data_IF_543431030432
#
_entry.id   IF_543431030432
#
_cell.length_a   1.000
_cell.length_b   1.000
_cell.length_c   1.000
_cell.angle_alpha   90.00
_cell.angle_beta   90.00
_cell.angle_gamma   90.00
#
_symmetry.space_group_name_H-M   'P 1'
#
loop_
_entity.id
_entity.type
_entity.pdbx_description
1 polymer ?
#
# COMPACT_ATOMS: atom_id res chain seq x y z
N UNK A 1 28.25 18.63 69.03
CA UNK A 1 27.90 19.62 68.57
C UNK A 1 28.14 19.17 66.21
N UNK A 2 29.60 18.52 66.27
CA UNK A 2 30.07 18.18 65.29
C UNK A 2 30.00 17.20 64.76
N UNK A 3 29.80 16.45 65.60
CA UNK A 3 29.25 14.51 64.80
C UNK A 3 27.60 14.67 64.31
N UNK A 4 26.86 15.30 64.92
CA UNK A 4 25.85 15.31 64.43
C UNK A 4 25.74 16.33 62.92
N UNK A 5 25.77 17.31 62.52
CA UNK A 5 26.53 18.42 61.43
C UNK A 5 27.11 16.84 60.19
N UNK A 6 27.56 16.22 60.83
CA UNK A 6 28.36 14.97 60.34
C UNK A 6 27.33 14.12 59.22
N UNK A 7 26.80 13.75 60.39
CA UNK A 7 25.38 12.55 59.87
C UNK A 7 24.01 13.05 59.23
N UNK A 8 23.81 14.21 59.60
CA UNK A 8 23.02 15.18 58.44
C UNK A 8 23.66 15.48 56.89
N UNK A 9 24.95 16.20 57.03
CA UNK A 9 25.65 15.99 55.41
C UNK A 9 25.40 14.65 54.90
N UNK A 10 26.15 13.65 55.34
CA UNK A 10 25.31 12.29 54.94
C UNK A 10 24.53 11.75 54.60
N UNK A 11 23.44 11.93 55.11
CA UNK A 11 22.09 11.44 54.60
C UNK A 11 21.41 12.44 53.79
N UNK A 12 21.98 13.56 53.66
CA UNK A 12 21.73 14.47 52.43
C UNK A 12 22.52 14.01 51.60
N UNK A 13 23.72 13.59 51.15
CA UNK A 13 24.38 13.36 50.25
C UNK A 13 23.57 12.06 49.43
N UNK A 14 23.18 10.75 50.29
CA UNK A 14 22.86 9.78 49.96
C UNK A 14 21.28 10.10 49.23
N UNK A 15 20.60 10.93 50.03
CA UNK A 15 19.37 11.15 49.54
C UNK A 15 19.34 11.74 48.37
N UNK A 16 20.46 12.73 47.64
CA UNK A 16 20.90 13.08 46.49
C UNK A 16 20.98 12.54 45.37
N UNK A 17 22.12 11.37 45.87
CA UNK A 17 22.30 10.33 44.80
C UNK A 17 21.08 9.40 44.63
N UNK A 18 20.47 9.16 45.31
CA UNK A 18 18.85 8.35 45.38
C UNK A 18 17.94 9.05 44.49
N UNK A 19 17.68 10.30 43.96
CA UNK A 19 17.07 10.98 43.26
C UNK A 19 17.91 11.29 42.30
N UNK A 20 19.13 11.13 41.81
CA UNK A 20 19.77 10.48 40.55
C UNK A 20 19.26 9.85 40.06
N UNK A 21 19.67 8.73 40.35
CA UNK A 21 19.14 7.50 39.89
C UNK A 21 17.85 7.22 39.71
N UNK A 22 16.46 8.16 39.72
CA UNK A 22 15.15 8.28 39.26
C UNK A 22 15.37 8.81 38.15
N UNK A 23 16.30 9.43 37.91
CA UNK A 23 16.39 10.28 36.37
C UNK A 23 17.06 9.90 35.38
N UNK A 24 17.09 8.11 35.59
CA UNK A 24 16.50 7.62 34.07
C UNK A 24 15.65 7.50 33.82
N UNK A 25 15.09 8.11 32.81
CA UNK A 25 13.88 7.78 32.64
C UNK A 25 13.22 6.34 32.49
N UNK A 26 12.34 5.75 32.70
CA UNK A 26 11.99 4.70 32.32
C UNK A 26 11.71 5.06 30.88
N UNK A 27 12.19 4.18 30.10
CA UNK A 27 11.97 4.16 28.78
C UNK A 27 10.48 3.23 28.78
N UNK A 28 9.23 4.09 28.20
CA UNK A 28 8.16 3.83 28.10
C UNK A 28 8.65 2.23 27.35
N UNK A 29 7.61 1.41 27.67
CA UNK A 29 7.85 -0.07 26.63
C UNK A 29 7.40 0.47 25.55
N UNK A 30 8.18 0.87 24.19
CA UNK A 30 7.56 0.92 22.85
C UNK A 30 7.14 -0.45 22.70
N UNK A 31 5.55 -0.59 22.75
CA UNK A 31 4.87 -1.61 22.40
C UNK A 31 5.87 -2.37 21.29
N UNK A 32 5.79 -3.48 20.73
CA UNK A 32 6.34 -4.33 20.14
C UNK A 32 5.43 -3.86 18.40
N UNK A 33 6.40 -2.42 18.40
CA UNK A 33 6.68 -2.05 17.19
C UNK A 33 8.01 -1.78 16.29
N UNK A 34 7.79 -3.15 15.44
CA UNK A 34 9.09 -2.89 14.56
C UNK A 34 9.35 -1.90 13.91
N UNK A 35 10.34 -1.12 14.45
CA UNK A 35 10.75 0.20 13.46
C UNK A 35 11.80 -0.58 11.89
N UNK A 36 11.39 -0.49 11.38
CA UNK A 36 12.33 -0.61 9.90
C UNK A 36 12.63 0.83 9.39
N UNK A 37 13.99 1.36 9.31
CA UNK A 37 14.89 2.29 8.43
C UNK A 37 15.10 1.71 6.93
N UNK A 38 14.61 2.51 5.97
CA UNK A 38 14.91 2.67 4.90
C UNK A 38 15.59 3.66 4.30
N UNK A 39 16.53 3.26 3.57
CA UNK A 39 17.61 4.02 2.79
C UNK A 39 17.19 4.30 1.65
N UNK A 40 16.21 4.89 0.93
CA UNK A 40 15.79 5.51 -0.33
C UNK A 40 16.71 5.91 -1.75
N UNK A 41 17.70 6.78 -1.23
CA UNK A 41 18.55 7.42 -1.99
C UNK A 41 18.35 9.40 -2.61
N UNK A 42 16.42 8.97 -2.81
CA UNK A 42 15.81 10.41 -2.92
C UNK A 42 14.59 10.56 -2.77
N UNK A 43 13.81 11.27 -2.27
CA UNK A 43 12.48 11.85 -1.89
C UNK A 43 11.78 11.73 -2.80
N UNK A 44 10.90 10.85 -2.59
CA UNK A 44 9.79 10.10 -4.04
C UNK A 44 9.12 11.60 -3.99
N UNK A 45 9.18 11.63 -5.70
CA UNK A 45 8.34 11.99 -6.22
C UNK A 45 6.36 12.12 -5.81
N UNK A 46 6.55 10.49 -5.84
CA UNK A 46 4.60 10.02 -5.96
C UNK A 46 4.64 8.97 -4.83
N UNK A 47 3.76 8.47 -3.66
CA UNK A 47 3.23 7.85 -3.71
C UNK A 47 2.02 6.93 -3.99
N UNK A 48 1.81 7.33 -5.12
CA UNK A 48 0.39 6.79 -5.58
C UNK A 48 1.05 5.59 -6.80
N UNK A 49 0.53 4.15 -6.37
CA UNK A 49 1.32 2.91 -7.48
C UNK A 49 1.21 2.87 -8.67
N UNK A 50 0.45 4.08 -9.42
CA UNK A 50 0.23 3.71 -10.86
C UNK A 50 1.33 4.81 -11.54
N UNK A 51 2.13 5.27 -10.95
CA UNK A 51 2.72 6.32 -10.92
C UNK A 51 4.52 6.40 -10.15
N UNK A 52 4.51 5.20 -9.76
CA UNK A 52 5.80 4.99 -8.93
C UNK A 52 6.73 4.48 -9.89
N UNK A 53 7.59 5.19 -10.84
CA UNK A 53 8.72 4.65 -12.09
C UNK A 53 9.92 4.54 -11.27
N UNK A 54 10.26 4.98 -10.25
CA UNK A 54 11.77 5.08 -9.85
C UNK A 54 11.83 4.52 -8.59
N UNK A 55 13.07 3.74 -8.38
CA UNK A 55 13.11 2.05 -7.49
C UNK A 55 12.98 2.94 -6.09
N UNK A 56 13.07 4.02 -5.61
CA UNK A 56 12.97 4.44 -4.41
C UNK A 56 11.41 4.86 -3.95
N UNK A 57 10.79 5.12 -5.13
CA UNK A 57 9.11 4.66 -4.61
C UNK A 57 8.62 3.64 -4.74
N UNK A 58 9.19 2.67 -5.68
CA UNK A 58 8.58 1.45 -5.47
C UNK A 58 9.15 0.79 -4.25
N UNK A 59 10.37 0.95 -3.91
CA UNK A 59 10.68 0.35 -2.53
C UNK A 59 9.72 0.64 -1.58
N UNK A 60 9.39 1.74 -1.44
CA UNK A 60 8.49 2.61 -0.26
C UNK A 60 7.18 2.05 -0.21
N UNK A 61 6.70 1.50 -1.80
CA UNK A 61 5.37 1.14 -2.30
C UNK A 61 4.94 0.23 -1.62
N UNK A 62 6.17 -0.57 -1.96
CA UNK A 62 6.14 -2.59 -1.67
C UNK A 62 5.75 -2.45 0.29
N UNK A 63 6.55 -1.46 0.87
CA UNK A 63 6.58 -1.31 2.66
C UNK A 63 4.72 -1.15 2.38
N UNK A 64 4.24 0.04 2.20
CA UNK A 64 3.29 0.71 2.10
C UNK A 64 2.12 -0.21 1.97
N UNK A 65 1.96 -1.02 1.09
CA UNK A 65 1.20 -1.40 0.37
C UNK A 65 1.15 -3.38 0.21
N UNK A 66 -0.13 -4.10 0.10
CA UNK A 66 0.55 -5.35 0.38
C UNK A 66 -0.57 -5.62 -1.18
N UNK A 67 -0.15 -6.17 -2.32
CA UNK A 67 -1.02 -7.15 -3.34
C UNK A 67 -1.73 -8.04 -3.33
N UNK A 68 -2.11 -8.63 -4.41
CA UNK A 68 -2.75 -10.67 -4.52
C UNK A 68 -1.76 -11.03 -4.12
N UNK A 69 -0.53 -10.89 -4.83
CA UNK A 69 0.49 -11.67 -5.07
C UNK A 69 2.11 -11.23 -4.43
N UNK A 70 3.02 -11.57 -4.17
CA UNK A 70 4.43 -11.42 -3.61
C UNK A 70 5.17 -11.82 -4.51
N UNK A 71 6.31 -11.58 -4.53
CA UNK A 71 7.24 -12.36 -5.32
C UNK A 71 8.54 -12.94 -3.58
N UNK A 72 8.91 -14.01 -3.64
CA UNK A 72 9.55 -15.12 -2.88
C UNK A 72 10.72 -15.92 -3.68
N UNK A 73 11.46 -15.72 -3.03
CA UNK A 73 12.38 -17.08 -3.35
C UNK A 73 12.05 -18.61 -2.88
N UNK A 74 12.50 -19.57 -3.50
CA UNK A 74 12.10 -20.82 -3.58
C UNK A 74 13.51 -21.83 -3.02
N UNK A 75 13.29 -22.47 -2.04
CA UNK A 75 14.16 -23.46 -1.85
C UNK A 75 15.60 -23.53 -2.50
N UNK A 76 15.08 -23.68 -4.14
CA UNK A 76 16.01 -23.42 -5.02
C UNK A 76 16.74 -22.26 -5.29
N UNK A 77 16.62 -20.76 -4.70
CA UNK A 77 16.35 -19.03 -5.14
C UNK A 77 16.11 -18.87 -6.40
N UNK A 78 15.16 -19.40 -6.65
CA UNK A 78 14.31 -18.61 -7.85
C UNK A 78 12.83 -17.80 -7.37
N UNK A 79 12.82 -16.93 -7.94
CA UNK A 79 11.86 -16.16 -7.99
C UNK A 79 10.26 -16.24 -8.11
N UNK A 80 9.11 -16.62 -7.52
CA UNK A 80 7.98 -17.28 -7.34
C UNK A 80 6.68 -16.15 -7.21
N UNK A 81 5.88 -16.18 -7.67
CA UNK A 81 5.04 -15.32 -6.84
C UNK A 81 3.91 -16.61 -5.75
N UNK A 82 4.13 -16.13 -4.51
CA UNK A 82 3.14 -16.54 -3.52
C UNK A 82 1.87 -15.64 -3.23
N UNK A 83 1.25 -16.31 -2.74
CA UNK A 83 0.13 -15.52 -1.71
C UNK A 83 0.15 -14.63 -0.87
N UNK A 84 -0.39 -12.62 -1.64
CA UNK A 84 0.40 -11.44 -0.77
C UNK A 84 -1.23 -11.41 -0.09
N UNK A 85 -2.46 -10.74 -0.49
CA UNK A 85 -3.53 -10.14 0.32
C UNK A 85 -4.41 -11.43 -0.06
N UNK A 86 -4.45 -12.27 -1.60
CA UNK A 86 -5.21 -13.44 -1.06
C UNK A 86 -4.57 -14.80 -0.45
N UNK A 87 -5.91 -15.41 0.08
CA UNK A 87 -5.00 -16.42 0.95
C UNK A 87 -5.11 -17.80 -0.23
N UNK A 88 -5.81 -17.59 -1.54
CA UNK A 88 -6.06 -18.61 -2.39
C UNK A 88 -6.45 -17.92 -3.45
N UNK A 89 -6.21 -18.74 -4.90
CA UNK A 89 -6.50 -18.17 -6.33
C UNK A 89 -6.79 -19.50 -6.89
N UNK A 90 -8.39 -19.53 -7.32
CA UNK A 90 -8.62 -20.40 -8.47
C UNK A 90 -8.96 -19.99 -9.81
N UNK A 91 -8.26 -21.05 -10.68
CA UNK A 91 -8.14 -20.71 -12.14
C UNK A 91 -8.83 -21.24 -13.11
N UNK A 92 -9.94 -21.28 -13.77
CA UNK A 92 -10.47 -21.68 -14.77
C UNK A 92 -10.35 -21.26 -16.35
N UNK A 93 -10.04 -22.16 -16.99
CA UNK A 93 -9.75 -21.90 -18.63
C UNK A 93 -11.63 -21.96 -19.09
N UNK A 94 -12.29 -21.27 -19.25
CA UNK A 94 -13.36 -21.39 -20.38
C UNK A 94 -13.62 -21.86 -21.74
N UNK A 95 -14.98 -22.16 -22.10
CA UNK A 95 -15.39 -22.75 -23.65
C UNK A 95 -14.65 -21.82 -24.57
N UNK A 96 -14.68 -20.04 -24.43
CA UNK A 96 -14.61 -19.58 -25.53
C UNK A 96 -13.13 -19.26 -25.43
N UNK A 97 -12.07 -19.70 -24.48
CA UNK A 97 -10.66 -19.54 -24.91
C UNK A 97 -10.06 -18.76 -23.83
N UNK A 98 -11.15 -17.97 -22.66
CA UNK A 98 -10.77 -16.78 -21.54
C UNK A 98 -10.37 -17.46 -20.54
N UNK A 99 -9.56 -17.16 -19.47
CA UNK A 99 -9.36 -18.00 -18.47
C UNK A 99 -9.81 -16.24 -17.45
N UNK A 100 -10.74 -17.44 -16.20
CA UNK A 100 -10.78 -16.70 -15.02
C UNK A 100 -10.13 -17.28 -13.78
N UNK A 101 -9.69 -16.05 -13.56
CA UNK A 101 -8.89 -16.05 -12.00
C UNK A 101 -9.86 -15.34 -11.06
N UNK A 102 -10.49 -16.49 -9.51
CA UNK A 102 -10.82 -15.73 -8.60
C UNK A 102 -10.19 -16.14 -7.37
N UNK A 103 -9.70 -14.52 -6.80
CA UNK A 103 -9.16 -14.51 -5.53
C UNK A 103 -9.69 -14.62 -4.02
N UNK A 104 -9.65 -15.34 -3.46
CA UNK A 104 -10.03 -15.08 -2.19
C UNK A 104 -8.98 -14.45 -0.85
N UNK A 105 -9.69 -13.25 -0.61
CA UNK A 105 -8.62 -12.43 0.19
C UNK A 105 -8.60 -13.24 1.75
N UNK A 106 -7.68 -12.69 2.01
CA UNK A 106 -7.33 -13.22 3.97
C UNK A 106 -7.94 -12.85 4.83
N UNK A 107 -8.54 -11.22 4.21
CA UNK A 107 -8.53 -10.15 5.52
C UNK A 107 -8.36 -9.63 6.33
N UNK A 108 -7.07 -8.72 5.45
CA UNK A 108 -6.71 -8.00 5.87
C UNK A 108 -7.47 -6.40 6.07
N UNK A 109 -6.46 -5.18 6.89
CA UNK A 109 -7.21 -4.51 7.49
C UNK A 109 -6.18 -3.07 6.75
N UNK A 110 -7.21 -2.07 6.42
CA UNK A 110 -6.16 -0.94 6.32
C UNK A 110 -5.90 -0.36 7.49
N UNK A 111 -4.18 0.93 7.31
CA UNK A 111 -3.74 0.90 8.49
C UNK A 111 -4.99 2.11 9.36
N UNK A 112 -6.26 2.61 8.85
CA UNK A 112 -7.31 2.97 9.69
C UNK A 112 -8.01 2.05 10.62
N UNK A 113 -7.90 0.57 10.11
CA UNK A 113 -8.69 -0.23 10.89
C UNK A 113 -10.12 -0.58 10.21
N UNK A 114 -10.03 -0.02 8.99
CA UNK A 114 -11.38 -0.53 8.08
C UNK A 114 -10.85 -2.20 7.41
N UNK A 115 -11.66 -3.13 7.26
CA UNK A 115 -11.27 -4.24 6.21
C UNK A 115 -10.59 -3.86 4.77
N UNK A 116 -9.75 -4.54 3.92
CA UNK A 116 -8.82 -4.61 2.66
C UNK A 116 -10.14 -5.46 1.90
N UNK A 117 -11.18 -4.69 1.02
CA UNK A 117 -12.21 -5.53 -0.04
C UNK A 117 -11.87 -6.19 -1.10
N UNK A 118 -12.18 -6.58 -2.03
CA UNK A 118 -12.70 -6.88 -3.64
C UNK A 118 -12.51 -5.51 -4.11
N UNK A 119 -13.04 -4.93 -3.53
CA UNK A 119 -13.66 -3.53 -4.29
C UNK A 119 -12.81 -2.56 -4.25
N UNK A 120 -11.30 -2.87 -3.60
CA UNK A 120 -9.99 -2.27 -3.37
C UNK A 120 -9.79 -2.19 -4.75
N UNK A 121 -9.68 -3.19 -5.06
CA UNK A 121 -8.67 -3.79 -6.37
C UNK A 121 -9.21 -3.62 -7.48
N UNK A 122 -10.41 -3.61 -7.33
CA UNK A 122 -11.63 -3.60 -8.68
C UNK A 122 -11.08 -1.51 -8.71
N UNK A 123 -11.27 -0.80 -7.90
CA UNK A 123 -10.80 0.60 -8.05
C UNK A 123 -9.53 0.76 -8.72
N UNK A 124 -9.01 0.01 -7.93
CA UNK A 124 -7.36 0.18 -8.41
C UNK A 124 -7.09 0.09 -9.90
N UNK A 125 -7.51 -1.05 -10.29
CA UNK A 125 -7.10 -1.92 -11.19
C UNK A 125 -7.94 -1.09 -12.41
N UNK A 126 -8.89 -0.49 -12.10
CA UNK A 126 -10.20 0.27 -12.90
C UNK A 126 -9.11 2.09 -13.42
N UNK A 127 -8.80 2.23 -12.08
CA UNK A 127 -8.08 3.48 -12.42
C UNK A 127 -7.22 3.10 -13.25
N UNK A 128 -6.29 2.16 -12.43
CA UNK A 128 -5.02 2.07 -14.10
C UNK A 128 -5.42 1.80 -15.47
N UNK A 129 -6.22 1.33 -15.53
CA UNK A 129 -6.71 1.14 -16.86
C UNK A 129 -7.23 2.40 -17.53
N UNK A 130 -7.78 3.02 -16.58
CA UNK A 130 -8.45 4.43 -17.03
C UNK A 130 -7.01 5.57 -18.08
N UNK A 131 -7.96 5.77 -19.65
CA UNK A 131 -6.65 6.73 -20.24
C UNK A 131 -6.56 8.57 -19.39
N UNK A 132 -7.63 8.65 -18.78
CA UNK A 132 -7.56 10.17 -18.16
C UNK A 132 -6.31 9.99 -17.20
N UNK A 133 -5.79 8.78 -16.62
CA UNK A 133 -4.89 8.90 -15.62
C UNK A 133 -3.37 9.16 -16.32
N UNK A 134 -3.01 8.33 -18.01
CA UNK A 134 -1.83 8.65 -18.34
C UNK A 134 -0.91 8.05 -17.97
N UNK A 135 -1.53 6.98 -16.87
CA UNK A 135 -0.43 5.95 -16.41
C UNK A 135 0.39 4.94 -17.51
N UNK A 136 1.47 5.06 -17.18
CA UNK A 136 2.56 4.51 -18.31
C UNK A 136 2.24 2.78 -18.07
N UNK A 137 1.63 2.42 -17.06
CA UNK A 137 1.62 1.32 -16.65
C UNK A 137 0.31 0.10 -16.78
N UNK A 138 -0.32 1.01 -17.50
CA UNK A 138 -2.15 1.19 -17.96
C UNK A 138 -1.75 -0.35 -19.12
N UNK A 139 -0.80 -0.65 -19.96
CA UNK A 139 -0.70 -2.13 -20.75
C UNK A 139 -0.30 -3.17 -20.19
N UNK A 140 -0.23 -3.34 -18.80
CA UNK A 140 -0.30 -4.23 -17.93
C UNK A 140 -1.99 -5.46 -17.74
N UNK A 141 -2.81 -3.90 -18.45
CA UNK A 141 -4.06 -4.74 -17.74
C UNK A 141 -4.60 -5.18 -18.82
N UNK A 142 -3.69 -4.82 -20.15
CA UNK A 142 -3.93 -5.27 -21.70
C UNK A 142 -4.48 -6.42 -22.38
N UNK A 143 -4.41 -7.85 -20.80
CA UNK A 143 -4.66 -8.82 -21.46
C UNK A 143 -6.06 -8.96 -20.33
N UNK A 144 -6.47 -7.99 -19.88
CA UNK A 144 -7.80 -8.26 -19.02
C UNK A 144 -9.39 -8.14 -20.08
N UNK A 145 -9.86 -9.20 -20.10
CA UNK A 145 -11.04 -8.77 -21.10
C UNK A 145 -11.64 -7.53 -20.87
N UNK A 146 -12.11 -6.84 -22.03
CA UNK A 146 -12.84 -5.53 -21.82
C UNK A 146 -11.83 -4.50 -21.62
N UNK A 147 -10.71 -4.36 -21.86
CA UNK A 147 -9.77 -3.30 -21.96
C UNK A 147 -9.84 -1.98 -22.89
N UNK A 148 -9.69 -2.79 -23.99
CA UNK A 148 -9.97 -1.68 -25.25
C UNK A 148 -11.18 -1.36 -24.99
N UNK A 149 -12.03 -1.93 -24.85
CA UNK A 149 -14.02 -1.26 -24.47
C UNK A 149 -14.04 -0.52 -23.59
N UNK A 150 -13.25 -0.73 -22.56
CA UNK A 150 -13.35 0.37 -21.46
C UNK A 150 -12.69 1.12 -21.58
N UNK A 151 -11.38 1.39 -22.34
CA UNK A 151 -10.68 2.65 -22.59
C UNK A 151 -11.25 3.14 -23.69
N UNK A 152 -11.56 2.60 -24.71
CA UNK A 152 -11.69 3.50 -26.07
C UNK A 152 -13.57 4.20 -25.64
N UNK A 153 -14.62 3.72 -24.71
CA UNK A 153 -15.93 4.23 -23.71
C UNK A 153 -15.54 5.22 -23.10
N UNK A 154 -14.79 4.71 -22.51
CA UNK A 154 -14.20 5.76 -20.71
C UNK A 154 -15.04 5.31 -19.81
N UNK A 155 -15.89 4.01 -19.82
CA UNK A 155 -16.65 3.24 -18.99
C UNK A 155 -15.79 1.95 -18.34
N UNK A 156 -15.18 2.48 -17.62
CA UNK A 156 -13.82 1.35 -16.95
C UNK A 156 -15.02 0.23 -15.98
N UNK A 157 -16.52 -0.05 -15.75
CA UNK A 157 -17.00 -0.94 -15.68
C UNK A 157 -16.90 -2.23 -16.47
N UNK A 158 -16.44 -2.37 -17.77
CA UNK A 158 -16.54 -3.03 -19.40
C UNK A 158 -14.82 -3.32 -18.73
N UNK A 159 -14.24 -3.43 -18.13
CA UNK A 159 -12.60 -4.11 -17.75
C UNK A 159 -13.01 -5.51 -16.90
N UNK A 160 -12.94 -6.47 -17.16
CA UNK A 160 -13.64 -8.02 -16.31
C UNK A 160 -12.47 -7.82 -15.07
N UNK A 161 -12.85 -7.15 -14.19
CA UNK A 161 -12.30 -7.04 -13.27
C UNK A 161 -13.57 -6.47 -11.81
N UNK A 162 -13.66 -7.39 -11.41
CA UNK A 162 -15.16 -7.65 -10.02
C UNK A 162 -15.35 -7.70 -9.13
N UNK A 163 -16.10 -7.41 -8.08
CA UNK A 163 -15.76 -8.24 -6.97
C UNK A 163 -17.08 -8.67 -6.65
N UNK A 164 -17.08 -10.54 -6.57
CA UNK A 164 -18.53 -11.15 -6.53
C UNK A 164 -18.58 -10.95 -4.71
N UNK A 165 -18.16 -10.31 -3.92
CA UNK A 165 -18.27 -10.28 -2.97
C UNK A 165 -17.20 -9.48 -1.99
N UNK A 166 -17.11 -8.80 -0.83
CA UNK A 166 -16.65 -7.97 0.22
C UNK A 166 -14.97 -9.00 0.10
N UNK A 167 -15.07 -10.16 -0.39
CA UNK A 167 -13.80 -11.00 -0.03
C UNK A 167 -13.41 -11.66 -1.44
N UNK A 168 -14.16 -11.47 -2.44
CA UNK A 168 -13.68 -12.30 -3.78
C UNK A 168 -13.59 -11.56 -4.65
N UNK A 169 -12.12 -11.53 -5.36
CA UNK A 169 -12.16 -10.53 -6.68
C UNK A 169 -12.24 -11.74 -8.21
N UNK A 170 -12.75 -11.21 -8.89
CA UNK A 170 -12.76 -12.23 -9.87
C UNK A 170 -12.37 -11.51 -10.95
N UNK A 171 -11.31 -12.08 -11.76
CA UNK A 171 -10.53 -11.54 -13.06
C UNK A 171 -10.93 -11.92 -14.29
N UNK A 172 -11.80 -11.59 -14.98
CA UNK A 172 -11.35 -12.59 -16.82
C UNK A 172 -9.76 -12.13 -17.61
N UNK A 173 -9.31 -12.79 -17.81
CA UNK A 173 -8.14 -12.61 -19.21
C UNK A 173 -8.83 -13.29 -20.44
N UNK A 174 -8.59 -12.61 -21.72
CA UNK A 174 -8.53 -12.96 -22.72
C UNK A 174 -8.06 -13.79 -23.35
N UNK A 175 -7.15 -14.46 -22.43
CA UNK A 175 -6.29 -15.93 -23.34
C UNK A 175 -5.87 -16.21 -21.99
N UNK A 176 -4.99 -17.22 -22.30
CA UNK A 176 -3.58 -17.64 -21.07
C UNK A 176 -2.60 -16.95 -20.88
N UNK A 177 -2.22 -16.57 -19.58
CA UNK A 177 -0.57 -16.07 -19.59
C UNK A 177 -0.44 -16.76 -18.44
N UNK A 178 0.61 -16.92 -18.24
CA UNK A 178 1.47 -17.90 -16.93
C UNK A 178 1.97 -16.73 -16.32
N UNK A 179 2.35 -15.95 -16.60
CA UNK A 179 3.25 -14.76 -16.15
C UNK A 179 2.42 -13.30 -15.20
N UNK A 180 0.54 -13.88 -15.63
CA UNK A 180 -0.18 -13.15 -15.43
C UNK A 180 -0.08 -13.02 -13.54
N UNK A 181 0.21 -13.68 -12.87
CA UNK A 181 0.32 -14.10 -11.49
C UNK A 181 1.14 -13.74 -10.96
N UNK A 182 2.26 -13.45 -11.55
CA UNK A 182 3.86 -12.87 -11.40
C UNK A 182 4.48 -11.40 -11.72
N UNK A 183 3.50 -10.95 -13.15
CA UNK A 183 4.13 -9.89 -13.60
C UNK A 183 3.05 -8.77 -12.93
N UNK A 184 1.66 -9.01 -13.39
CA UNK A 184 0.57 -8.32 -13.01
C UNK A 184 0.15 -8.51 -11.12
N UNK A 185 -0.12 -9.66 -10.95
CA UNK A 185 -0.60 -9.74 -9.51
C UNK A 185 0.71 -9.29 -8.39
N UNK A 186 1.83 -9.02 -8.89
CA UNK A 186 2.52 -8.38 -8.01
C UNK A 186 3.04 -7.00 -8.06
N UNK A 187 2.65 -6.64 -9.22
CA UNK A 187 3.47 -5.07 -9.55
C UNK A 187 2.41 -4.29 -8.96
N UNK A 188 3.25 -3.36 -8.75
CA UNK A 188 2.99 -1.96 -7.61
C UNK A 188 1.87 -1.15 -8.15
N UNK A 189 2.20 -1.28 -9.14
CA UNK A 189 1.07 -0.33 -10.48
C UNK A 189 -0.56 -1.14 -9.79
N UNK A 190 -0.84 -2.44 -9.81
CA UNK A 190 -2.18 -3.07 -9.53
C UNK A 190 -2.27 -3.02 -7.80
N UNK A 191 -1.29 -2.27 -6.98
CA UNK A 191 -1.91 -2.55 -5.88
C UNK A 191 -2.97 -1.74 -5.17
N UNK A 192 -3.96 -2.47 -4.25
CA UNK A 192 -5.17 -1.90 -3.85
C UNK A 192 -5.57 -0.76 -3.64
N UNK A 193 -6.14 0.39 -3.66
CA UNK A 193 -6.73 1.78 -2.83
C UNK A 193 -8.04 1.85 -2.59
N UNK A 194 -7.72 2.09 -1.59
CA UNK A 194 -9.05 2.88 -1.03
C UNK A 194 -10.12 3.96 -1.91
N UNK A 195 -10.84 3.74 -2.33
CA UNK A 195 -11.66 4.69 -3.59
C UNK A 195 -11.98 6.09 -2.65
N UNK A 196 -13.06 6.06 -1.21
CA UNK A 196 -13.08 6.71 -0.46
C UNK A 196 -12.01 7.80 0.41
N UNK A 197 -10.76 7.17 0.38
CA UNK A 197 -9.65 7.72 0.35
C UNK A 197 -9.36 9.00 -0.58
N UNK A 198 -8.72 8.09 -1.05
CA UNK A 198 -8.79 8.82 -2.26
C UNK A 198 -9.14 9.75 -3.15
N UNK A 199 -10.97 9.68 -3.23
CA UNK A 199 -11.35 10.91 -3.44
C UNK A 199 -11.49 11.86 -2.49
N UNK A 200 -11.37 11.56 -1.18
CA UNK A 200 -11.39 12.60 0.01
C UNK A 200 -10.33 13.55 -0.35
N UNK A 201 -9.02 12.88 -0.27
CA UNK A 201 -7.61 13.21 -0.74
C UNK A 201 -7.37 14.57 -1.83
N UNK A 202 -7.89 13.26 -2.95
CA UNK A 202 -8.72 14.49 -4.36
C UNK A 202 -8.70 15.86 -4.26
N UNK A 203 -10.11 15.49 -3.77
CA UNK A 203 -10.96 16.83 -3.00
C UNK A 203 -10.38 17.87 -2.94
N UNK A 204 -9.63 17.05 -1.55
CA UNK A 204 -8.49 18.46 -0.82
C UNK A 204 -7.26 19.39 -0.99
N UNK A 205 -6.82 18.06 -2.09
CA UNK A 205 -5.74 18.96 -2.88
C UNK A 205 -6.43 19.58 -4.29
N UNK A 206 -7.42 19.80 -4.99
CA UNK A 206 -8.15 20.54 -5.67
C UNK A 206 -8.50 21.54 -5.35
N UNK A 207 -9.14 21.60 -3.76
CA UNK A 207 -9.31 22.58 -3.08
C UNK A 207 -8.50 23.92 -3.05
N UNK A 208 -6.81 23.21 -2.14
CA UNK A 208 -5.92 24.07 -2.21
C UNK A 208 -4.83 24.47 -3.49
N UNK A 209 -5.11 24.12 -4.06
CA UNK A 209 -4.73 24.17 -5.63
C UNK A 209 -5.72 25.28 -6.33
N UNK A 210 -7.02 25.25 -6.20
CA UNK A 210 -7.41 26.18 -6.56
C UNK A 210 -7.33 27.39 -6.39
N UNK A 211 -6.32 27.74 -4.94
CA UNK A 211 -6.29 28.87 -4.08
C UNK A 211 -4.34 29.45 -4.88
N UNK A 212 -4.14 28.61 -5.59
CA UNK A 212 -3.40 28.92 -6.58
C UNK A 212 -3.00 29.63 -7.69
N UNK A 213 -1.90 30.67 -8.66
CA UNK A 213 -1.56 31.10 -9.83
C UNK A 213 -2.64 30.00 -10.67
N UNK A 214 -3.27 30.15 -11.81
CA UNK A 214 -3.88 29.93 -13.05
C UNK A 214 -2.84 28.67 -13.57
N UNK A 215 -3.28 27.35 -14.21
CA UNK A 215 -2.56 26.16 -14.05
C UNK A 215 -1.23 25.51 -13.35
N UNK A 216 -1.18 26.57 -12.08
CA UNK A 216 -0.41 25.79 -11.06
C UNK A 216 -1.05 24.84 -10.67
N UNK A 217 -0.37 23.39 -10.32
CA UNK A 217 -0.96 22.16 -9.52
C UNK A 217 0.25 21.87 -8.54
N UNK A 218 0.32 21.70 -7.09
CA UNK A 218 1.11 21.30 -6.54
C UNK A 218 1.07 19.95 -5.25
N UNK A 219 -0.64 20.44 -5.33
CA UNK A 219 -0.87 19.17 -4.54
C UNK A 219 -1.27 18.15 -5.43
N UNK A 220 -1.44 16.99 -4.89
CA UNK A 220 -2.30 15.87 -5.10
C UNK A 220 -2.59 15.03 -4.02
N UNK A 221 -3.17 13.67 -3.99
CA UNK A 221 -3.74 13.09 -3.54
C UNK A 221 -2.97 12.74 -2.05
N UNK A 222 -1.67 12.43 -2.83
CA UNK A 222 -0.55 11.39 -1.98
C UNK A 222 0.50 12.89 -1.38
N UNK A 223 0.31 13.97 -1.71
CA UNK A 223 1.15 14.90 -0.98
C UNK A 223 1.43 14.92 0.48
N UNK A 224 0.77 14.66 1.37
CA UNK A 224 1.18 14.57 2.20
C UNK A 224 0.83 13.19 2.49
N UNK A 225 2.01 12.34 3.08
CA UNK A 225 1.91 11.07 3.26
C UNK A 225 1.62 10.45 4.60
N UNK A 226 1.15 11.92 5.68
CA UNK A 226 0.28 11.40 6.97
C UNK A 226 -0.68 10.63 6.65
N UNK A 227 -1.69 11.35 5.80
CA UNK A 227 -2.71 11.08 5.20
C UNK A 227 -2.99 9.96 4.62
N UNK A 228 -2.11 8.79 4.15
CA UNK A 228 -2.03 7.79 3.47
C UNK A 228 -2.62 6.92 4.48
N UNK A 229 -3.54 5.87 3.60
CA UNK A 229 -4.29 4.54 4.28
C UNK A 229 -3.63 3.45 3.78
N UNK A 230 -2.68 2.73 4.83
CA UNK A 230 -2.20 1.61 3.53
C UNK A 230 -3.06 0.33 3.72
N UNK A 231 -2.04 -1.08 3.57
CA UNK A 231 -2.93 -2.16 3.63
C UNK A 231 -0.87 -3.37 3.74
N UNK A 232 0.32 -2.60 3.55
CA UNK A 232 1.15 -2.94 3.87
C UNK A 232 1.58 -3.59 5.68
N UNK A 233 2.84 -4.10 5.89
CA UNK A 233 2.95 -4.23 7.06
C UNK A 233 3.68 -3.23 7.66
N UNK A 234 4.09 -2.12 7.47
CA UNK A 234 4.27 -0.90 7.92
C UNK A 234 3.71 0.29 7.76
#
# INVERSE_FOLDING_TARGET
MKLWKRGLALVLAVSACFTLLAACGQAEPVGDQLALAVCIGETPATYDPIYAEEPGEQTILNHLYENLMRLEQDENGQTVAVNGAARSVDVKENADGTVTYTFRLRGGKWSDGVEVKAGDFVYAWQRLADPATGSAYAPLLSIVSGYDAARSSGDMSQLAVTAKNSTTLVVTLDGQYDWFLREVCTSIATMPLRQDVVQRLKQKADEANAALPEGEVVNRWWSDPTQLVTNGPY
#
